data_IF_777910048507
#
_entry.id   IF_777910048507
#
_cell.length_a   1.000
_cell.length_b   1.000
_cell.length_c   1.000
_cell.angle_alpha   90.00
_cell.angle_beta   90.00
_cell.angle_gamma   90.00
#
_symmetry.space_group_name_H-M   'P 1'
#
loop_
_entity.id
_entity.type
_entity.pdbx_description
1 polymer ?
#
# COMPACT_ATOMS: atom_id res chain seq x y z
N UNK A 1 3.49 16.42 -3.39
CA UNK A 1 4.40 17.04 -2.77
C UNK A 1 4.44 16.66 -1.40
N UNK A 2 5.51 16.63 -1.13
CA UNK A 2 5.60 16.01 0.32
C UNK A 2 6.01 17.52 1.35
N UNK A 3 5.39 17.63 2.24
CA UNK A 3 4.86 18.33 3.24
C UNK A 3 6.42 18.12 4.64
N UNK A 4 7.19 18.72 4.91
CA UNK A 4 8.23 18.29 6.24
C UNK A 4 7.94 19.32 7.22
N UNK A 5 7.25 19.30 8.47
CA UNK A 5 7.26 20.00 9.09
C UNK A 5 7.89 19.57 10.61
N UNK A 6 9.22 20.74 11.00
CA UNK A 6 9.78 20.53 12.34
C UNK A 6 8.73 20.77 13.61
N UNK A 7 8.76 19.97 14.32
CA UNK A 7 8.54 20.04 15.80
C UNK A 7 9.33 20.13 16.93
N UNK A 8 9.79 21.07 17.55
CA UNK A 8 10.68 21.11 18.92
C UNK A 8 9.23 20.90 19.75
N UNK A 9 9.64 19.92 21.00
CA UNK A 9 8.81 19.39 22.24
C UNK A 9 9.67 20.76 23.30
N UNK A 10 8.45 20.50 24.54
CA UNK A 10 8.74 21.28 25.29
C UNK A 10 10.44 21.04 25.93
N UNK A 11 10.62 19.72 26.10
CA UNK A 11 11.79 18.93 26.32
C UNK A 11 12.88 19.39 25.54
N UNK A 12 13.34 20.09 24.68
CA UNK A 12 14.67 20.40 23.73
C UNK A 12 14.33 19.42 22.20
N UNK A 13 13.81 18.12 22.56
CA UNK A 13 14.07 17.14 21.36
C UNK A 13 13.07 17.81 20.23
N UNK A 14 13.59 17.52 18.95
CA UNK A 14 13.18 17.71 17.89
C UNK A 14 12.40 17.22 16.65
N UNK A 15 11.57 16.56 16.50
CA UNK A 15 11.08 16.04 15.26
C UNK A 15 10.46 16.16 14.47
N UNK A 16 10.90 15.60 13.23
CA UNK A 16 10.37 16.21 11.72
C UNK A 16 9.20 15.11 11.47
N UNK A 17 8.42 15.74 11.05
CA UNK A 17 6.86 15.26 10.54
C UNK A 17 6.94 15.02 9.21
N UNK A 18 6.76 14.34 8.03
CA UNK A 18 6.54 13.99 6.82
C UNK A 18 4.89 13.81 6.16
N UNK A 19 4.92 14.68 5.42
CA UNK A 19 3.11 14.43 5.49
C UNK A 19 2.88 14.28 3.71
N UNK A 20 2.51 13.58 3.00
CA UNK A 20 3.11 12.88 1.60
C UNK A 20 1.24 12.59 0.63
N UNK A 21 0.91 13.75 0.25
CA UNK A 21 -0.20 13.81 -0.39
C UNK A 21 0.18 13.77 -1.78
N UNK A 22 -0.74 13.00 -2.74
CA UNK A 22 -1.05 13.37 -3.65
C UNK A 22 -2.45 12.98 -3.89
N UNK A 23 -3.07 13.12 -5.66
CA UNK A 23 -4.45 13.14 -5.47
C UNK A 23 -5.14 11.50 -6.05
N UNK A 24 -5.83 10.80 -5.65
CA UNK A 24 -6.11 9.75 -5.87
C UNK A 24 -5.51 8.83 -4.87
N UNK A 25 -4.57 8.71 -3.84
CA UNK A 25 -3.95 8.23 -3.05
C UNK A 25 -3.89 8.24 -1.37
N UNK A 26 -4.32 7.51 -0.41
CA UNK A 26 -4.35 7.89 0.44
C UNK A 26 -2.91 8.44 1.58
N UNK A 27 -3.46 9.69 2.04
CA UNK A 27 -2.12 10.55 2.29
C UNK A 27 -1.16 10.02 3.72
N UNK A 28 0.26 9.74 3.50
CA UNK A 28 1.44 8.93 4.02
C UNK A 28 1.42 10.18 5.30
N UNK A 29 1.76 9.83 6.17
CA UNK A 29 2.31 10.46 6.96
C UNK A 29 3.40 9.71 8.23
N UNK A 30 4.33 10.78 8.36
CA UNK A 30 5.78 9.10 9.38
C UNK A 30 6.58 10.63 9.92
N UNK A 31 6.99 10.06 11.10
CA UNK A 31 7.63 11.53 11.82
C UNK A 31 9.07 10.79 12.07
N UNK A 32 10.08 11.56 11.97
CA UNK A 32 11.20 11.11 12.05
C UNK A 32 12.15 12.05 13.22
N UNK A 33 13.34 11.50 13.40
CA UNK A 33 14.26 12.32 14.39
C UNK A 33 15.22 13.17 13.83
N UNK A 34 15.71 12.59 12.19
CA UNK A 34 16.57 13.20 11.76
C UNK A 34 16.08 13.56 10.44
N UNK A 35 16.34 14.86 10.16
CA UNK A 35 15.89 15.77 8.92
C UNK A 35 16.26 14.88 7.79
N UNK A 36 17.73 14.08 7.86
CA UNK A 36 17.46 13.21 6.24
C UNK A 36 17.15 12.03 6.02
N UNK A 37 16.39 11.48 7.44
CA UNK A 37 15.73 10.34 6.83
C UNK A 37 14.46 10.56 6.80
N UNK A 38 13.57 11.75 7.09
CA UNK A 38 12.54 12.43 6.68
C UNK A 38 12.77 12.92 4.97
N UNK A 39 13.75 13.48 4.75
CA UNK A 39 13.93 13.87 3.05
C UNK A 39 13.61 12.68 2.39
N UNK A 40 14.45 11.47 2.68
CA UNK A 40 14.67 10.19 2.30
C UNK A 40 13.63 9.52 2.25
N UNK A 41 12.77 9.63 3.25
CA UNK A 41 11.40 9.13 3.29
C UNK A 41 10.37 9.50 2.24
N UNK A 42 10.24 10.92 2.42
CA UNK A 42 9.08 11.55 1.63
C UNK A 42 9.70 11.64 -0.39
N UNK A 43 10.83 11.63 -0.60
CA UNK A 43 11.30 11.19 -1.79
C UNK A 43 10.75 9.97 -2.01
N UNK A 44 11.14 8.84 -1.65
CA UNK A 44 10.93 7.31 -1.63
C UNK A 44 9.50 6.94 -1.82
N UNK A 45 8.62 7.53 -1.37
CA UNK A 45 7.08 7.42 -0.76
C UNK A 45 6.49 7.75 -1.72
N UNK A 46 6.77 9.43 -2.25
CA UNK A 46 6.74 9.95 -3.79
C UNK A 46 6.83 9.79 -4.98
N UNK A 47 8.29 8.85 -4.55
CA UNK A 47 8.24 7.95 -5.98
C UNK A 47 7.80 6.64 -6.32
N UNK A 48 7.65 5.94 -5.15
CA UNK A 48 6.55 4.73 -5.37
C UNK A 48 5.46 4.73 -5.47
N UNK A 49 4.72 5.92 -5.18
CA UNK A 49 3.43 6.44 -5.01
C UNK A 49 3.08 6.46 -6.85
N UNK A 50 4.24 7.58 -7.01
CA UNK A 50 4.55 7.78 -8.93
C UNK A 50 4.56 6.43 -9.71
N UNK A 51 5.49 6.19 -8.92
CA UNK A 51 5.53 4.65 -10.18
C UNK A 51 4.31 3.28 -9.98
N UNK A 52 3.02 4.11 -9.43
CA UNK A 52 1.94 3.05 -9.30
C UNK A 52 2.26 1.44 -8.46
N UNK A 53 3.87 1.40 -8.37
CA UNK A 53 3.98 0.21 -7.38
C UNK A 53 3.43 0.88 -5.82
N UNK A 54 2.68 1.40 -5.52
CA UNK A 54 2.03 1.67 -4.13
C UNK A 54 0.85 0.25 -3.92
N UNK A 55 -0.04 0.51 -5.18
CA UNK A 55 -1.07 -0.41 -4.93
C UNK A 55 -0.68 -1.82 -5.95
N UNK A 56 -0.52 -2.69 -4.62
CA UNK A 56 -0.81 -4.30 -4.77
C UNK A 56 0.20 -4.98 -5.44
N UNK A 57 1.52 -4.99 -5.12
CA UNK A 57 2.92 -5.73 -5.29
C UNK A 57 2.75 -7.10 -4.48
N UNK A 58 1.85 -6.69 -3.56
CA UNK A 58 1.80 -7.66 -2.33
C UNK A 58 0.73 -8.96 -1.92
N UNK A 59 -0.85 -7.99 -2.86
CA UNK A 59 -1.33 -8.98 -2.73
C UNK A 59 -1.59 -9.71 -3.76
N UNK A 60 -1.63 -8.86 -5.05
CA UNK A 60 -1.59 -9.51 -6.36
C UNK A 60 -0.08 -10.97 -6.89
N UNK A 61 0.53 -10.60 -5.55
CA UNK A 61 1.68 -11.79 -5.62
C UNK A 61 1.14 -13.11 -4.35
N UNK A 62 0.08 -12.69 -3.77
CA UNK A 62 -0.34 -13.70 -2.38
C UNK A 62 -1.60 -14.40 -2.86
N UNK A 63 -1.80 -14.06 -3.91
CA UNK A 63 -2.77 -14.91 -4.81
C UNK A 63 -2.19 -15.63 -6.14
N UNK A 64 -1.84 -16.73 -6.30
CA UNK A 64 -1.62 -17.28 -7.11
C UNK A 64 -2.98 -17.95 -8.57
N UNK A 65 -2.72 -17.86 -9.78
CA UNK A 65 -3.81 -18.06 -10.28
C UNK A 65 -4.60 -19.39 -9.94
N UNK A 66 -3.52 -20.70 -10.05
CA UNK A 66 -3.61 -21.75 -8.79
C UNK A 66 -5.10 -21.38 -8.12
N UNK A 67 -4.62 -20.46 -6.87
CA UNK A 67 -4.86 -20.19 -5.42
C UNK A 67 -6.75 -19.88 -5.91
N UNK A 68 -6.71 -19.06 -7.07
CA UNK A 68 -7.69 -18.71 -7.44
C UNK A 68 -8.94 -19.72 -8.24
N UNK A 69 -8.30 -20.35 -9.43
CA UNK A 69 -9.23 -21.78 -9.71
C UNK A 69 -9.32 -22.74 -8.57
N UNK A 70 -8.43 -22.83 -6.78
CA UNK A 70 -8.83 -23.52 -6.05
C UNK A 70 -10.20 -23.29 -5.58
N UNK A 71 -9.81 -21.87 -5.20
CA UNK A 71 -11.01 -21.36 -4.39
C UNK A 71 -12.79 -21.25 -5.68
N UNK A 72 -12.67 -21.31 -6.91
CA UNK A 72 -13.28 -20.75 -8.14
C UNK A 72 -14.09 -22.80 -7.21
N UNK A 73 -13.14 -23.58 -7.75
CA UNK A 73 -13.63 -24.91 -7.64
C UNK A 73 -14.36 -25.35 -6.56
N UNK A 74 -13.98 -24.71 -5.27
CA UNK A 74 -14.37 -25.13 -4.16
C UNK A 74 -15.57 -24.67 -3.46
N UNK A 75 -16.14 -23.10 -3.99
CA UNK A 75 -17.00 -22.29 -3.47
C UNK A 75 -18.06 -22.14 -4.68
N UNK A 76 -17.70 -21.91 -5.32
CA UNK A 76 -18.55 -21.30 -6.71
C UNK A 76 -19.32 -22.43 -7.24
N UNK A 77 -18.49 -23.62 -7.68
CA UNK A 77 -18.94 -24.54 -8.74
C UNK A 77 -19.90 -25.22 -8.07
N UNK A 78 -20.02 -25.69 -6.65
CA UNK A 78 -21.10 -26.32 -6.14
C UNK A 78 -22.35 -25.64 -5.79
N UNK A 79 -22.28 -24.39 -6.39
CA UNK A 79 -23.74 -23.54 -6.01
C UNK A 79 -24.44 -23.31 -7.45
N UNK A 80 -23.56 -23.73 -8.33
CA UNK A 80 -23.96 -23.73 -10.06
C UNK A 80 -24.46 -24.97 -10.23
N UNK A 81 -25.73 -24.53 -10.85
CA UNK A 81 -26.41 -26.23 -10.95
C UNK A 81 -25.45 -26.76 -11.72
N UNK A 82 -25.40 -28.10 -11.67
CA UNK A 82 -24.62 -29.32 -12.78
C UNK A 82 -25.43 -28.60 -14.39
N UNK A 83 -24.74 -28.29 -14.84
CA UNK A 83 -24.68 -28.31 -16.81
C UNK A 83 -24.71 -29.41 -16.77
N UNK A 84 -25.81 -30.65 -16.84
CA UNK A 84 -26.18 -32.07 -16.87
C UNK A 84 -25.95 -31.84 -18.21
N UNK A 85 -24.53 -32.76 -18.95
CA UNK A 85 -24.19 -33.38 -20.41
C UNK A 85 -23.41 -34.62 -19.56
N UNK A 86 -23.27 -35.48 -19.27
CA UNK A 86 -24.28 -36.72 -20.07
C UNK A 86 -23.50 -36.66 -21.13
N UNK A 87 -23.51 -38.08 -21.49
CA UNK A 87 -22.82 -38.27 -22.68
C UNK A 87 -21.05 -38.12 -23.59
#
# INVERSE_FOLDING_TARGET
>A
MASIRKRIKKDGTYSYRVDVRMKGFPPQRKTFNRITDAKRWGKQTEVAITEGRYFKTAESQKHTLAEMVDRYIKYVLPTKPKARNQE
#
